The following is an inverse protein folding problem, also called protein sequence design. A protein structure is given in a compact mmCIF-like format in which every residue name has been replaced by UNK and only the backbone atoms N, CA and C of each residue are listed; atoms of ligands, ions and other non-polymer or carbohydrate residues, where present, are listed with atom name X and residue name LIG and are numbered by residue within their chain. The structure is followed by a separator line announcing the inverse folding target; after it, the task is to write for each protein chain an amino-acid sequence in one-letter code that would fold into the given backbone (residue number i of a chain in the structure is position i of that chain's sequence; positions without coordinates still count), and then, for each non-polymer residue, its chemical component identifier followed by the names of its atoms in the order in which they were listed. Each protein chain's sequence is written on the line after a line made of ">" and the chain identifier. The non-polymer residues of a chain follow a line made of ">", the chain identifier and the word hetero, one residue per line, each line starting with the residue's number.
data_IF_151630157469
#
_entry.id   IF_151630157469
#
_cell.length_a   1.000
_cell.length_b   1.000
_cell.length_c   1.000
_cell.angle_alpha   90.00
_cell.angle_beta   90.00
_cell.angle_gamma   90.00
#
_symmetry.space_group_name_H-M   'P 1'
#
loop_
_entity.id
_entity.type
_entity.pdbx_description
1 polymer ?
#
# COMPACT_ATOMS: atom_id res chain seq x y z
N UNK A 1 -20.75 -9.32 -5.55
CA UNK A 1 -19.96 -8.86 -6.98
C UNK A 1 -21.36 -8.72 -7.72
N UNK A 2 -21.35 -7.73 -8.13
CA UNK A 2 -22.17 -7.08 -9.07
C UNK A 2 -22.07 -7.10 -10.51
N UNK A 3 -22.38 -6.95 -11.88
CA UNK A 3 -22.40 -6.15 -13.13
C UNK A 3 -21.09 -5.60 -13.06
N UNK A 4 -19.71 -6.04 -12.92
CA UNK A 4 -18.04 -6.14 -13.53
C UNK A 4 -17.86 -6.81 -14.72
N UNK A 5 -16.90 -6.01 -15.55
CA UNK A 5 -15.84 -7.58 -15.96
C UNK A 5 -16.37 -8.67 -15.76
N UNK A 6 -16.00 -9.98 -16.68
CA UNK A 6 -15.77 -10.91 -16.13
C UNK A 6 -14.64 -11.30 -15.91
N UNK A 7 -13.40 -10.61 -16.56
CA UNK A 7 -12.12 -10.18 -15.61
C UNK A 7 -12.05 -10.09 -14.17
N UNK A 8 -12.59 -9.03 -13.94
CA UNK A 8 -12.52 -8.34 -12.39
C UNK A 8 -12.69 -9.01 -11.29
N UNK A 9 -14.41 -9.91 -11.69
CA UNK A 9 -14.86 -10.48 -10.66
C UNK A 9 -14.12 -12.06 -10.69
N UNK A 10 -13.43 -12.58 -11.70
CA UNK A 10 -12.53 -13.49 -12.00
C UNK A 10 -11.21 -13.58 -10.70
N UNK A 11 -10.66 -12.19 -11.17
CA UNK A 11 -9.42 -11.52 -10.01
C UNK A 11 -9.84 -11.09 -8.64
N UNK A 12 -10.64 -11.31 -8.43
CA UNK A 12 -11.66 -10.75 -7.50
C UNK A 12 -11.82 -12.65 -6.35
N UNK A 13 -12.30 -13.18 -7.18
CA UNK A 13 -12.51 -14.67 -6.56
C UNK A 13 -11.43 -15.49 -6.79
N UNK A 14 -10.35 -15.22 -7.38
CA UNK A 14 -8.74 -15.86 -7.44
C UNK A 14 -8.35 -15.09 -6.26
N UNK A 15 -7.95 -13.71 -5.85
CA UNK A 15 -7.65 -13.43 -4.93
C UNK A 15 -8.11 -13.89 -3.05
N UNK A 16 -9.28 -14.08 -3.50
CA UNK A 16 -9.84 -14.64 -2.30
C UNK A 16 -9.04 -16.03 -2.02
N UNK A 17 -9.35 -17.09 -2.95
CA UNK A 17 -8.78 -18.30 -3.06
C UNK A 17 -7.41 -18.38 -2.67
N UNK A 18 -6.76 -17.57 -3.18
CA UNK A 18 -5.43 -17.66 -3.43
C UNK A 18 -4.59 -16.74 -1.68
N UNK A 19 -5.56 -15.93 -1.50
CA UNK A 19 -5.23 -15.78 0.37
C UNK A 19 -4.96 -17.18 1.36
N UNK A 20 -6.38 -17.82 0.77
CA UNK A 20 -5.88 -19.44 1.38
C UNK A 20 -5.45 -20.63 1.09
N UNK A 21 -4.77 -20.76 -0.05
CA UNK A 21 -4.04 -21.50 -0.91
C UNK A 21 -1.75 -21.04 -0.89
N UNK A 22 -2.19 -19.69 -0.33
CA UNK A 22 -0.81 -19.08 -0.04
C UNK A 22 0.39 -20.07 1.17
N UNK A 23 -0.65 -20.37 2.04
CA UNK A 23 0.55 -21.13 3.28
C UNK A 23 0.17 -23.22 3.02
N UNK A 24 -0.45 -23.25 2.21
CA UNK A 24 -0.91 -24.77 2.43
C UNK A 24 0.14 -25.31 1.08
N UNK A 25 1.06 -26.38 1.85
CA UNK A 25 2.05 -26.79 1.35
C UNK A 25 1.76 -27.82 0.33
N UNK A 26 0.49 -28.46 -0.03
CA UNK A 26 -0.31 -29.46 -0.50
C UNK A 26 -0.97 -28.76 -1.68
N UNK A 27 -0.77 -27.68 -2.24
CA UNK A 27 -1.87 -26.85 -3.34
C UNK A 27 -0.79 -26.46 -4.00
N UNK A 28 0.21 -26.39 -4.31
CA UNK A 28 1.46 -26.42 -5.38
C UNK A 28 2.48 -27.15 -4.98
N UNK A 29 2.70 -28.28 -4.39
CA UNK A 29 4.13 -28.91 -4.21
C UNK A 29 5.31 -28.93 -4.26
N UNK A 30 5.04 -28.58 -5.98
CA UNK A 30 5.99 -28.45 -7.28
C UNK A 30 7.27 -27.02 -7.29
N UNK A 31 6.55 -26.32 -6.70
CA UNK A 31 6.57 -24.35 -6.88
C UNK A 31 7.55 -24.85 -5.37
N UNK A 32 7.75 -25.65 -4.09
CA UNK A 32 8.23 -25.45 -3.03
C UNK A 32 9.56 -25.22 -2.78
N UNK A 33 10.76 -26.35 -4.09
CA UNK A 33 12.09 -25.69 -4.45
C UNK A 33 12.36 -24.45 -4.97
N UNK A 34 11.85 -23.61 -5.09
CA UNK A 34 11.76 -22.48 -5.72
C UNK A 34 10.99 -21.30 -4.83
N UNK A 35 10.00 -21.73 -4.32
CA UNK A 35 9.70 -20.14 -3.13
C UNK A 35 8.81 -21.17 -1.95
N UNK A 36 8.94 -20.10 -0.30
CA UNK A 36 8.06 -20.82 0.37
C UNK A 36 6.95 -20.33 0.83
N UNK A 37 6.35 -21.01 1.57
CA UNK A 37 4.97 -20.53 2.06
C UNK A 37 4.93 -19.48 3.17
N UNK A 38 3.93 -18.62 2.51
CA UNK A 38 3.58 -17.43 3.14
C UNK A 38 1.75 -17.58 3.18
N UNK A 39 1.48 -16.35 4.51
CA UNK A 39 0.37 -16.26 4.52
C UNK A 39 -0.07 -15.31 4.91
N UNK A 40 -0.21 -14.06 3.99
CA UNK A 40 -0.75 -12.48 3.86
C UNK A 40 -1.59 -12.51 5.74
N UNK A 41 -1.21 -11.88 6.19
CA UNK A 41 -1.76 -11.28 7.47
C UNK A 41 -3.24 -11.32 7.23
N UNK A 42 -3.84 -10.26 6.29
CA UNK A 42 -5.12 -9.67 6.06
C UNK A 42 -5.58 -9.34 4.29
N UNK A 43 -6.52 -9.91 4.16
CA UNK A 43 -7.22 -9.34 3.00
C UNK A 43 -8.61 -8.16 2.92
N UNK A 44 -8.36 -7.60 2.45
CA UNK A 44 -9.52 -5.78 1.88
C UNK A 44 -10.17 -5.79 0.94
N UNK A 45 -11.00 -5.78 0.81
CA UNK A 45 -11.77 -5.08 -0.40
C UNK A 45 -11.55 -3.50 -0.51
N UNK A 46 -11.30 -3.08 -1.57
CA UNK A 46 -11.47 -1.50 -1.83
C UNK A 46 -12.46 -1.54 -2.18
N UNK A 47 -13.31 -0.74 -1.20
CA UNK A 47 -15.30 -0.19 -1.41
C UNK A 47 -15.59 0.92 -1.64
N UNK A 48 -16.82 1.70 -2.28
CA UNK A 48 -17.11 2.62 -2.43
C UNK A 48 -18.39 2.49 -2.08
N UNK A 49 -19.33 3.75 -1.91
CA UNK A 49 -20.86 4.05 -2.76
C UNK A 49 -20.78 3.09 -3.71
N UNK A 50 -20.30 3.21 -4.98
CA UNK A 50 -20.56 1.91 -5.94
C UNK A 50 -20.56 0.98 -5.59
N UNK A 51 -20.16 0.15 -5.05
CA UNK A 51 -20.49 -1.32 -4.29
C UNK A 51 -21.64 -1.37 -3.89
N UNK A 52 -22.14 -0.37 -3.30
CA UNK A 52 -23.69 -0.45 -2.15
C UNK A 52 -24.44 0.91 -3.21
N UNK A 53 -24.21 0.37 -4.79
CA UNK A 53 -25.79 1.05 -5.58
C UNK A 53 -25.56 2.76 -5.28
N UNK A 54 -25.19 3.25 -4.29
CA UNK A 54 -25.68 4.72 -4.14
C UNK A 54 -25.38 5.07 -2.80
N UNK A 55 -24.76 6.46 -2.89
CA UNK A 55 -24.20 6.90 -1.89
C UNK A 55 -25.12 7.10 -0.71
N UNK A 56 -26.34 7.37 -1.03
CA UNK A 56 -27.05 7.32 0.81
C UNK A 56 -27.41 5.81 1.35
N UNK A 57 -27.35 4.14 0.14
CA UNK A 57 -26.79 3.36 1.01
C UNK A 57 -25.44 3.68 1.57
N UNK A 58 -24.25 3.39 1.12
CA UNK A 58 -23.38 3.59 1.90
C UNK A 58 -23.07 4.40 3.00
N UNK A 59 -23.64 5.48 2.90
CA UNK A 59 -23.81 5.95 4.11
C UNK A 59 -24.05 5.66 5.25
N UNK A 60 -25.69 5.09 5.09
CA UNK A 60 -26.22 4.23 5.67
C UNK A 60 -25.98 2.62 6.24
N UNK A 61 -24.66 2.47 5.82
CA UNK A 61 -24.17 0.82 5.77
C UNK A 61 -23.55 1.20 6.95
N UNK A 62 -23.14 -0.12 7.69
CA UNK A 62 -21.96 -0.56 8.95
C UNK A 62 -20.71 -0.55 8.32
N UNK A 63 -19.84 0.53 8.88
CA UNK A 63 -18.48 0.30 8.58
C UNK A 63 -17.85 -0.06 9.77
N UNK A 64 -18.31 -0.93 10.98
CA UNK A 64 -17.19 -1.51 11.57
C UNK A 64 -15.97 -2.25 11.07
N UNK A 65 -16.02 -2.70 10.00
CA UNK A 65 -15.23 -3.76 9.16
C UNK A 65 -14.61 -2.45 7.95
N UNK A 66 -15.06 -1.14 8.06
CA UNK A 66 -14.14 -0.49 7.01
C UNK A 66 -12.96 0.04 7.59
N UNK A 67 -12.09 0.66 7.36
CA UNK A 67 -11.04 1.37 7.23
C UNK A 67 -11.13 2.32 6.61
N UNK A 68 -11.35 3.80 6.85
CA UNK A 68 -10.67 5.25 6.13
C UNK A 68 -9.40 5.42 6.27
N UNK A 69 -9.63 5.67 4.65
CA UNK A 69 -7.75 6.36 4.24
C UNK A 69 -7.98 7.56 3.58
N UNK A 70 -7.31 8.33 4.33
CA UNK A 70 -6.93 9.39 3.16
C UNK A 70 -6.13 9.07 2.20
N UNK A 71 -6.64 9.38 0.46
CA UNK A 71 -6.15 8.89 -0.39
C UNK A 71 -5.39 10.17 -1.27
N UNK A 72 -5.81 11.33 -0.96
CA UNK A 72 -5.24 12.29 -1.78
C UNK A 72 -4.52 13.41 -0.59
N UNK A 73 -3.15 13.11 0.33
CA UNK A 73 -2.32 13.75 0.87
C UNK A 73 -1.55 14.63 -0.21
N UNK A 74 -0.97 15.47 -0.03
CA UNK A 74 -0.10 16.50 -0.95
C UNK A 74 1.23 16.29 -0.33
N UNK A 75 1.73 15.32 -1.24
CA UNK A 75 3.77 15.40 -1.26
C UNK A 75 3.95 16.65 -1.28
N UNK A 76 4.98 17.26 -0.24
CA UNK A 76 5.62 18.34 -0.51
C UNK A 76 6.90 18.24 -0.91
N UNK A 77 7.65 17.41 -1.29
CA UNK A 77 8.56 17.03 -2.24
C UNK A 77 8.13 17.44 -3.80
N UNK A 78 7.33 16.79 -4.09
CA UNK A 78 6.59 16.86 -5.42
C UNK A 78 6.07 17.93 -5.86
N UNK A 79 5.50 19.25 -4.41
CA UNK A 79 4.50 19.89 -4.59
C UNK A 79 3.23 19.50 -5.49
N UNK A 80 2.53 18.20 -5.11
CA UNK A 80 1.42 18.06 -5.62
C UNK A 80 0.70 16.84 -4.73
N UNK A 81 -0.64 16.81 -4.91
CA UNK A 81 -1.55 16.04 -4.64
C UNK A 81 -1.23 14.27 -5.31
N UNK A 82 -1.41 13.25 -4.25
CA UNK A 82 -1.68 11.88 -5.01
C UNK A 82 -2.60 11.52 -6.05
N UNK A 83 -4.01 12.51 -5.97
CA UNK A 83 -4.61 12.92 -7.74
C UNK A 83 -3.99 13.43 -8.53
N UNK A 84 -3.28 14.08 -8.47
CA UNK A 84 -2.50 14.68 -9.43
C UNK A 84 -1.78 14.20 -10.21
N UNK A 85 -1.29 13.45 -9.42
CA UNK A 85 0.31 12.44 -9.63
C UNK A 85 -1.04 11.08 -10.59
N UNK A 86 -1.98 10.95 -10.29
CA UNK A 86 -3.02 9.56 -10.62
C UNK A 86 -3.49 10.19 -11.96
N UNK A 87 -3.75 11.44 -11.74
CA UNK A 87 -4.40 12.03 -13.06
C UNK A 87 -3.53 11.66 -14.34
N UNK A 88 -2.14 12.46 -14.09
CA UNK A 88 -1.13 12.66 -14.98
C UNK A 88 -0.73 11.11 -15.53
N UNK A 89 -0.91 10.43 -14.66
CA UNK A 89 -0.24 8.50 -15.25
C UNK A 89 -2.08 7.58 -15.50
N UNK A 90 -3.12 8.61 -15.79
CA UNK A 90 -3.81 8.08 -16.44
C UNK A 90 -4.37 8.61 -17.26
N UNK A 91 -3.73 9.87 -17.65
CA UNK A 91 -3.79 10.69 -18.92
C UNK A 91 -2.72 9.60 -19.73
N UNK A 92 -1.87 9.07 -19.47
CA UNK A 92 -1.07 8.24 -20.42
C UNK A 92 -1.85 6.92 -20.65
N UNK A 93 -3.02 6.55 -20.95
CA UNK A 93 -4.00 5.64 -20.95
C UNK A 93 -4.49 6.49 -22.42
N UNK A 94 -5.02 6.59 -23.36
CA UNK A 94 -5.42 6.86 -24.42
C UNK A 94 -6.89 6.75 -24.56
N UNK A 95 -6.74 5.41 -24.29
CA UNK A 95 -8.57 5.07 -24.59
C UNK A 95 -9.22 4.53 -23.52
N UNK A 96 -8.32 4.82 -22.35
CA UNK A 96 -9.29 5.18 -21.18
C UNK A 96 -9.36 5.96 -20.20
N UNK A 97 -8.40 7.14 -20.38
CA UNK A 97 -8.23 8.28 -19.43
C UNK A 97 -7.70 9.59 -19.99
N UNK A 98 -7.37 9.26 -21.34
CA UNK A 98 -6.90 10.40 -21.87
C UNK A 98 -7.36 12.20 -21.47
N UNK A 99 -6.62 12.96 -20.73
CA UNK A 99 -6.76 14.32 -20.30
C UNK A 99 -7.82 14.30 -19.45
N UNK A 100 -7.32 13.35 -18.31
CA UNK A 100 -8.53 12.90 -16.51
C UNK A 100 -7.51 14.35 -15.85
N UNK A 101 -8.92 15.02 -15.55
CA UNK A 101 -8.43 16.09 -14.51
C UNK A 101 -8.23 15.34 -12.98
N UNK A 102 -7.92 16.16 -12.32
CA UNK A 102 -7.32 15.32 -11.07
C UNK A 102 -8.55 16.17 -9.73
N UNK A 103 -9.04 15.34 -8.91
CA UNK A 103 -10.01 15.48 -8.04
C UNK A 103 -8.75 16.62 -6.68
N UNK A 104 -9.67 17.66 -6.60
CA UNK A 104 -8.77 18.79 -5.43
C UNK A 104 -9.63 18.38 -4.13
N UNK A 105 -8.98 18.33 -3.20
CA UNK A 105 -8.95 18.22 -1.46
C UNK A 105 -9.62 16.43 -1.06
N UNK A 106 -9.47 16.47 0.19
CA UNK A 106 -9.36 15.18 0.84
C UNK A 106 -10.17 14.17 -0.20
N UNK A 107 -9.62 12.99 -0.18
CA UNK A 107 -10.28 12.17 -0.63
C UNK A 107 -10.43 10.63 0.09
N UNK A 108 -11.40 10.38 0.86
CA UNK A 108 -11.08 9.17 1.84
C UNK A 108 -11.56 7.88 1.06
N UNK A 109 -10.80 6.86 0.41
CA UNK A 109 -10.88 5.45 0.16
C UNK A 109 -11.17 4.58 1.47
N UNK A 110 -11.88 3.75 1.07
CA UNK A 110 -12.61 2.21 1.89
C UNK A 110 -11.72 1.20 1.97
N UNK A 111 -11.46 0.65 3.43
CA UNK A 111 -10.91 -1.02 2.57
C UNK A 111 -11.66 -1.61 3.68
N UNK A 112 -12.67 -2.75 3.50
CA UNK A 112 -13.26 -3.47 3.86
C UNK A 112 -12.84 -4.44 4.34
N UNK A 113 -12.55 -5.10 5.76
CA UNK A 113 -11.72 -6.15 5.76
C UNK A 113 -12.47 -7.61 5.65
N UNK A 114 -12.28 -8.55 4.90
CA UNK A 114 -12.57 -9.56 4.33
C UNK A 114 -12.12 -11.01 4.75
N UNK A 115 -10.54 -11.19 5.29
CA UNK A 115 -9.92 -12.38 5.43
C UNK A 115 -8.93 -11.84 6.39
N UNK A 116 -8.21 -12.99 7.09
CA UNK A 116 -7.02 -13.42 7.97
C UNK A 116 -7.53 -11.94 9.30
N UNK A 117 -6.34 -11.25 9.95
CA UNK A 117 -6.55 -10.87 11.24
C UNK A 117 -7.05 -9.78 10.86
N UNK A 118 -8.10 -9.25 11.90
CA UNK A 118 -8.73 -7.95 11.48
C UNK A 118 -7.84 -6.87 12.83
N UNK A 119 -7.89 -6.22 11.77
CA UNK A 119 -6.97 -4.44 12.08
C UNK A 119 -6.82 -4.19 13.41
N UNK A 120 -6.26 -3.62 14.40
CA UNK A 120 -6.46 -3.44 15.44
C UNK A 120 -6.99 -1.53 15.65
N UNK A 121 -6.52 -1.18 14.60
CA UNK A 121 -6.67 0.35 14.90
C UNK A 121 -7.18 0.67 12.98
N UNK A 122 -7.49 2.20 12.92
CA UNK A 122 -7.71 2.56 11.48
C UNK A 122 -6.55 2.53 10.85
N UNK A 123 -6.03 1.51 10.66
CA UNK A 123 -4.69 1.29 9.89
C UNK A 123 -4.36 -0.11 9.18
N UNK A 124 -4.39 -0.44 7.87
CA UNK A 124 -4.29 -1.76 7.54
C UNK A 124 -2.65 -2.06 7.69
N UNK A 125 -1.93 -1.95 7.88
CA UNK A 125 -0.74 -2.32 8.74
C UNK A 125 -0.55 -2.81 10.17
N UNK A 126 -1.81 -2.01 10.93
CA UNK A 126 -1.43 -2.35 12.43
C UNK A 126 -1.31 -3.85 12.77
N UNK A 127 -0.14 -4.39 12.97
CA UNK A 127 1.04 -5.44 14.02
C UNK A 127 1.60 -6.00 12.69
N UNK A 128 1.84 -5.21 11.57
CA UNK A 128 2.97 -5.43 10.53
C UNK A 128 4.17 -4.71 10.85
N UNK A 129 5.12 -5.18 10.72
CA UNK A 129 6.27 -4.64 11.04
C UNK A 129 6.96 -3.91 9.65
N UNK A 130 6.97 -2.80 9.43
CA UNK A 130 6.88 -2.22 8.09
C UNK A 130 8.39 -1.00 8.09
N UNK A 131 9.20 -1.38 9.41
CA UNK A 131 10.62 -0.55 9.86
C UNK A 131 11.51 -1.44 8.75
N UNK A 132 12.54 -0.64 8.75
CA UNK A 132 14.07 -1.41 8.26
C UNK A 132 14.37 -2.88 9.54
N UNK A 133 13.68 -2.91 10.69
CA UNK A 133 14.20 -3.47 11.51
C UNK A 133 14.10 -4.79 11.26
N UNK A 134 12.77 -5.23 10.35
CA UNK A 134 12.28 -6.35 9.85
C UNK A 134 13.66 -7.22 9.16
N UNK A 135 14.74 -6.48 8.74
CA UNK A 135 15.61 -6.88 7.47
C UNK A 135 16.72 -7.12 8.37
N UNK A 136 17.80 -7.98 8.27
CA UNK A 136 18.76 -8.46 8.72
C UNK A 136 19.92 -7.09 8.23
N UNK A 137 20.27 -6.36 9.77
CA UNK A 137 21.37 -5.72 9.04
C UNK A 137 20.45 -4.08 9.14
N UNK A 138 19.13 -4.08 9.48
CA UNK A 138 18.51 -2.94 8.90
C UNK A 138 18.45 -1.70 10.34
N UNK A 139 19.06 -2.59 11.62
CA UNK A 139 18.69 -1.63 12.98
C UNK A 139 19.42 -0.05 12.95
N UNK A 140 20.23 0.20 12.35
CA UNK A 140 21.10 1.23 12.01
C UNK A 140 20.60 2.18 10.99
N UNK A 141 19.97 1.37 9.73
CA UNK A 141 19.23 2.21 8.79
C UNK A 141 18.41 2.65 9.60
N UNK A 142 17.41 1.89 10.21
CA UNK A 142 16.52 2.75 11.53
C UNK A 142 16.30 3.90 11.83
N UNK A 143 17.42 3.68 12.43
CA UNK A 143 17.40 4.75 13.81
C UNK A 143 17.94 6.09 13.15
N UNK A 144 18.63 5.71 11.72
CA UNK A 144 19.49 7.01 11.16
C UNK A 144 18.09 7.73 10.45
N UNK A 145 17.33 7.14 9.57
CA UNK A 145 15.91 7.31 8.73
C UNK A 145 15.14 8.18 9.70
N UNK A 146 14.56 6.77 10.55
CA UNK A 146 13.98 7.65 11.46
C UNK A 146 14.42 9.10 12.55
N UNK A 147 15.54 9.81 12.68
CA UNK A 147 16.16 10.57 12.78
C UNK A 147 16.15 11.96 11.56
N UNK A 148 16.40 11.43 10.35
CA UNK A 148 16.51 11.80 9.12
C UNK A 148 14.99 12.58 9.11
N UNK A 149 14.08 12.16 9.30
CA UNK A 149 12.33 12.21 8.93
C UNK A 149 12.13 12.84 9.61
N UNK A 150 12.20 13.24 11.15
CA UNK A 150 12.04 13.86 12.32
C UNK A 150 12.67 14.99 12.57
N UNK A 151 13.85 15.30 11.17
CA UNK A 151 14.57 16.30 11.62
C UNK A 151 14.63 17.16 9.97
N UNK A 152 13.54 16.38 9.15
CA UNK A 152 14.00 16.97 7.87
C UNK A 152 14.12 18.40 7.43
N UNK A 153 14.88 19.33 7.24
CA UNK A 153 14.54 20.57 6.83
C UNK A 153 14.47 20.77 5.46
N UNK A 154 13.18 21.10 5.39
CA UNK A 154 12.35 21.24 3.50
C UNK A 154 12.76 22.41 2.81
N UNK A 155 12.92 23.85 4.08
CA UNK A 155 13.51 24.68 3.27
C UNK A 155 15.02 24.93 2.84
N UNK A 156 15.94 24.19 3.72
CA UNK A 156 17.02 24.20 3.40
C UNK A 156 17.40 22.76 3.46
N UNK A 157 17.19 21.83 2.32
CA UNK A 157 17.27 20.36 1.77
C UNK A 157 18.85 20.01 1.71
N UNK A 158 19.57 20.71 1.57
CA UNK A 158 21.20 20.34 1.22
C UNK A 158 21.81 20.17 2.86
N UNK A 159 20.69 20.53 4.01
CA UNK A 159 21.37 20.19 5.47
C UNK A 159 21.41 18.63 5.24
N UNK A 160 20.39 17.98 4.91
CA UNK A 160 20.31 17.00 5.13
C UNK A 160 20.72 16.05 4.50
N UNK A 161 21.64 16.67 3.30
CA UNK A 161 23.12 15.39 2.58
C UNK A 161 23.89 14.76 3.22
N UNK A 162 23.98 15.11 4.17
CA UNK A 162 25.13 14.11 4.86
C UNK A 162 24.63 12.97 5.94
N UNK A 163 23.31 13.14 6.31
CA UNK A 163 22.72 12.39 7.19
C UNK A 163 21.72 11.26 5.76
N UNK A 164 21.60 11.72 4.61
CA UNK A 164 21.19 10.91 3.37
C UNK A 164 22.27 10.06 3.48
N UNK A 165 23.56 10.67 2.79
CA UNK A 165 24.95 9.76 2.39
C UNK A 165 25.36 8.47 3.35
N UNK A 166 24.94 8.98 4.97
CA UNK A 166 25.52 7.74 5.84
C UNK A 166 24.19 6.27 5.76
N UNK A 167 22.79 7.09 5.21
CA UNK A 167 21.94 5.80 5.33
C UNK A 167 21.56 5.33 3.87
N UNK A 168 22.50 6.25 2.43
CA UNK A 168 22.62 5.07 1.51
C UNK A 168 23.77 4.61 1.59
N UNK A 169 25.28 4.66 2.32
CA UNK A 169 26.19 3.84 2.60
C UNK A 169 25.86 2.68 3.70
N UNK A 170 24.73 3.04 4.58
CA UNK A 170 24.25 1.57 5.50
C UNK A 170 23.17 0.64 4.87
N UNK A 171 22.92 1.03 3.71
CA UNK A 171 21.78 0.29 2.99
C UNK A 171 22.71 -0.42 1.94
N UNK A 172 23.71 -0.12 1.19
CA UNK A 172 24.66 -0.67 0.25
C UNK A 172 25.70 -1.54 0.76
N UNK A 173 25.85 -2.02 2.54
CA UNK A 173 26.34 -2.32 3.05
C UNK A 173 25.87 -3.94 3.36
N UNK A 174 24.45 -3.87 3.39
CA UNK A 174 23.51 -4.99 3.98
C UNK A 174 24.01 -5.71 2.84
N UNK A 175 24.25 -6.97 3.19
CA UNK A 175 24.52 -8.41 2.93
C UNK A 175 22.91 -9.26 1.98
N UNK A 176 22.11 -8.71 2.43
CA UNK A 176 20.21 -8.94 1.68
C UNK A 176 20.90 -8.10 0.70
N UNK A 177 20.84 -9.37 -0.63
CA UNK A 177 20.97 -8.58 -1.80
C UNK A 177 19.93 -7.71 -2.69
N UNK A 178 18.58 -7.96 -2.02
CA UNK A 178 17.58 -7.74 -2.27
C UNK A 178 16.99 -6.41 -1.97
N UNK A 179 17.08 -5.87 -0.95
CA UNK A 179 17.93 -4.89 0.14
C UNK A 179 18.85 -3.81 0.02
N UNK A 180 19.84 -4.07 -0.60
CA UNK A 180 20.95 -3.82 -1.18
C UNK A 180 20.85 -2.80 -2.15
N UNK A 181 21.16 -1.65 -1.88
CA UNK A 181 21.62 -0.31 -3.31
C UNK A 181 22.86 -0.84 -3.92
#
# INVERSE_FOLDING_TARGET
>A
PGSTPGHHTSSAMLSEEAFHLANDPNAFPEQLDKVTLWQPKRQFYNTSWWAYGSRARFEAADKSNMIALESNPTDFVLGRTNAEVAAKSRSQHESQGFGSSPQLGSQLEYLEWINGEKPTADNPRSGIDTSWKRINGGEQIHELTKRLLENFDFQTPHNNVADLLKIYNEVSSIEDTHWRL
#
